data_IF_595559038567
#
_entry.id   IF_595559038567
#
_cell.length_a   1.000
_cell.length_b   1.000
_cell.length_c   1.000
_cell.angle_alpha   90.00
_cell.angle_beta   90.00
_cell.angle_gamma   90.00
#
_symmetry.space_group_name_H-M   'P 1'
#
loop_
_entity.id
_entity.type
_entity.pdbx_description
1 polymer ?
#
# COMPACT_ATOMS: atom_id res chain seq x y z
N UNK A 1 23.29 17.26 -11.11
CA UNK A 1 22.70 15.71 -11.60
C UNK A 1 21.48 15.28 -10.27
N UNK A 2 20.11 15.17 -10.08
CA UNK A 2 19.26 14.96 -9.13
C UNK A 2 19.58 13.43 -9.28
N UNK A 3 19.87 12.43 -7.90
CA UNK A 3 19.93 11.19 -8.31
C UNK A 3 20.08 9.89 -7.09
N UNK A 4 20.59 9.22 -6.90
CA UNK A 4 20.47 8.53 -5.51
C UNK A 4 21.13 8.42 -4.36
N UNK A 5 22.43 9.58 -4.22
CA UNK A 5 22.17 10.64 -3.04
C UNK A 5 21.58 11.49 -2.40
N UNK A 6 20.59 12.04 -3.15
CA UNK A 6 19.35 12.61 -2.78
C UNK A 6 18.30 12.12 -2.28
N UNK A 7 18.16 10.49 -2.95
CA UNK A 7 17.19 9.91 -2.36
C UNK A 7 17.52 9.13 -1.21
N UNK A 8 18.84 8.82 -0.83
CA UNK A 8 19.45 8.37 0.59
C UNK A 8 18.99 9.01 1.78
N UNK A 9 19.49 10.54 1.27
CA UNK A 9 19.26 11.66 2.30
C UNK A 9 17.80 11.63 2.32
N UNK A 10 17.21 11.57 1.75
CA UNK A 10 15.53 11.98 2.00
C UNK A 10 14.81 10.62 2.72
N UNK A 11 15.63 9.44 2.42
CA UNK A 11 15.45 8.22 3.09
C UNK A 11 15.59 8.00 4.54
N UNK A 12 16.80 8.82 4.94
CA UNK A 12 17.94 8.72 5.66
C UNK A 12 16.58 9.79 6.45
N UNK A 13 16.38 11.26 6.33
CA UNK A 13 15.20 12.06 6.82
C UNK A 13 13.87 11.74 7.57
N UNK A 14 13.32 10.46 6.56
CA UNK A 14 12.33 9.99 6.64
C UNK A 14 12.04 8.71 7.73
N UNK A 15 13.49 7.92 7.84
CA UNK A 15 13.79 6.94 8.81
C UNK A 15 13.44 7.40 10.09
N UNK A 16 13.40 8.47 10.36
CA UNK A 16 13.33 9.16 11.80
C UNK A 16 12.19 9.46 12.14
N UNK A 17 11.24 9.67 11.05
CA UNK A 17 9.66 10.07 11.19
C UNK A 17 8.70 8.84 11.37
N UNK A 18 9.32 7.68 10.66
CA UNK A 18 8.89 6.17 10.88
C UNK A 18 9.06 5.58 12.01
N UNK A 19 9.47 5.73 12.94
CA UNK A 19 9.84 5.07 14.39
C UNK A 19 8.58 4.61 14.92
N UNK A 20 8.11 3.32 14.91
CA UNK A 20 7.30 3.23 15.36
C UNK A 20 5.85 3.01 14.47
N UNK A 21 6.13 3.17 13.46
CA UNK A 21 5.08 2.87 12.73
C UNK A 21 4.82 0.97 12.15
N UNK A 22 3.48 0.68 12.11
CA UNK A 22 3.40 -1.19 11.52
C UNK A 22 4.29 -1.99 10.75
N UNK A 23 4.43 -3.21 11.31
CA UNK A 23 5.19 -3.81 10.12
C UNK A 23 4.47 -4.02 8.72
N UNK A 24 3.63 -3.34 8.57
CA UNK A 24 3.10 -3.29 6.91
C UNK A 24 3.27 -1.75 6.42
N UNK A 25 3.80 -0.92 7.06
CA UNK A 25 3.78 0.54 6.97
C UNK A 25 5.02 0.96 7.21
N UNK A 26 6.47 -0.04 7.39
CA UNK A 26 7.97 0.16 8.13
C UNK A 26 8.34 0.91 6.49
N UNK A 27 9.89 1.48 7.02
CA UNK A 27 10.35 1.51 6.62
C UNK A 27 10.98 1.03 5.33
N UNK A 28 11.32 -0.69 5.12
CA UNK A 28 11.00 -1.71 3.73
C UNK A 28 10.21 -1.19 3.12
N UNK A 29 8.73 -1.20 3.76
CA UNK A 29 7.66 -0.48 2.80
C UNK A 29 8.04 0.53 1.74
N UNK A 30 8.17 1.79 2.35
CA UNK A 30 8.67 2.66 1.96
C UNK A 30 9.82 2.59 0.91
N UNK A 31 10.79 1.73 1.16
CA UNK A 31 11.93 1.73 -0.09
C UNK A 31 11.92 0.87 -1.17
N UNK A 32 10.85 -0.57 -0.97
CA UNK A 32 9.58 -1.11 -2.24
C UNK A 32 9.29 -0.51 -2.87
N UNK A 33 8.30 0.60 -2.30
CA UNK A 33 7.17 1.48 -2.82
C UNK A 33 8.11 2.90 -4.01
N UNK A 34 8.85 3.41 -3.40
CA UNK A 34 10.20 3.84 -3.84
C UNK A 34 10.89 3.62 -4.90
N UNK A 35 11.19 1.99 -5.11
CA UNK A 35 12.18 1.29 -6.34
C UNK A 35 10.67 0.81 -7.05
N UNK A 36 9.23 0.43 -6.99
CA UNK A 36 8.30 0.65 -7.80
C UNK A 36 8.04 1.86 -8.44
N UNK A 37 7.47 2.45 -7.72
CA UNK A 37 7.03 4.04 -8.13
C UNK A 37 8.40 4.46 -9.23
N UNK A 38 9.40 4.73 -8.97
CA UNK A 38 10.46 5.44 -10.23
C UNK A 38 10.59 4.21 -11.77
N UNK A 39 10.53 2.45 -11.38
CA UNK A 39 10.37 2.03 -12.34
C UNK A 39 8.72 1.97 -12.93
N UNK A 40 7.75 2.37 -12.42
CA UNK A 40 6.64 2.42 -13.21
C UNK A 40 6.53 3.86 -14.00
N UNK A 41 7.12 5.02 -13.40
CA UNK A 41 7.08 6.49 -13.70
C UNK A 41 8.17 6.49 -15.00
N UNK A 42 9.36 5.35 -15.01
CA UNK A 42 9.94 5.42 -16.25
C UNK A 42 9.52 4.89 -17.31
N UNK A 43 8.68 3.47 -16.97
CA UNK A 43 8.02 2.89 -18.11
C UNK A 43 7.01 3.52 -18.51
N UNK A 44 6.06 4.62 -17.92
CA UNK A 44 5.16 5.56 -17.97
C UNK A 44 5.36 6.73 -18.99
N UNK A 45 6.61 6.86 -19.27
CA UNK A 45 7.45 8.30 -19.98
C UNK A 45 8.09 9.35 -18.75
N UNK A 46 7.79 9.10 -17.47
CA UNK A 46 7.90 10.30 -16.43
C UNK A 46 9.38 10.35 -15.71
N UNK A 47 9.26 11.31 -14.79
CA UNK A 47 10.69 11.33 -14.12
C UNK A 47 10.43 10.36 -13.17
N UNK A 48 11.12 9.47 -12.66
CA UNK A 48 11.57 8.40 -11.83
C UNK A 48 11.69 8.52 -10.07
N UNK A 49 12.72 9.83 -10.61
CA UNK A 49 13.31 10.45 -9.03
C UNK A 49 12.27 11.50 -8.63
N UNK A 50 11.24 11.94 -9.08
CA UNK A 50 10.38 12.65 -8.82
C UNK A 50 9.07 11.87 -7.97
N UNK A 51 8.89 11.09 -8.49
CA UNK A 51 8.07 10.10 -8.18
C UNK A 51 8.39 8.87 -6.87
N UNK A 52 10.07 8.92 -6.74
CA UNK A 52 10.61 8.19 -5.72
C UNK A 52 10.06 8.96 -4.41
N UNK A 53 10.66 10.17 -4.80
CA UNK A 53 10.62 11.09 -4.01
C UNK A 53 9.20 11.29 -3.49
N UNK A 54 7.99 11.31 -3.35
CA UNK A 54 6.96 11.12 -3.63
C UNK A 54 6.75 9.83 -2.88
N UNK A 55 6.86 8.70 -2.78
CA UNK A 55 6.62 7.28 -2.36
C UNK A 55 7.75 7.72 -0.92
N UNK A 56 8.91 7.99 -1.10
CA UNK A 56 8.78 7.99 0.53
C UNK A 56 8.33 8.93 1.55
N UNK A 57 7.48 9.91 0.90
CA UNK A 57 7.04 10.89 2.31
C UNK A 57 5.26 10.54 2.45
N UNK A 58 4.98 9.70 1.40
CA UNK A 58 3.75 8.89 1.49
C UNK A 58 2.94 8.99 2.71
N UNK A 59 3.33 8.09 3.22
CA UNK A 59 3.41 7.63 4.89
C UNK A 59 3.08 7.95 5.74
N UNK A 60 3.66 9.30 6.04
CA UNK A 60 3.88 10.14 7.44
C UNK A 60 2.66 10.02 8.19
N UNK A 61 1.27 10.18 7.33
CA UNK A 61 0.42 9.96 8.19
C UNK A 61 0.13 8.64 8.88
N UNK A 62 0.77 7.58 8.81
CA UNK A 62 0.29 5.98 9.44
C UNK A 62 1.50 6.06 10.26
N UNK A 63 2.86 6.76 10.62
CA UNK A 63 3.18 7.09 11.70
C UNK A 63 2.27 8.07 12.66
N UNK A 64 1.96 8.93 12.13
CA UNK A 64 0.76 9.58 13.32
C UNK A 64 -0.47 9.23 13.77
N UNK A 65 -0.87 7.61 13.25
CA UNK A 65 -2.07 7.30 13.08
C UNK A 65 -1.56 6.41 14.66
N UNK A 66 -0.18 5.72 14.03
CA UNK A 66 0.00 4.83 15.56
C UNK A 66 0.48 5.77 17.04
N UNK A 67 0.46 7.40 16.64
CA UNK A 67 1.11 8.13 17.93
C UNK A 67 -0.15 8.47 18.36
N UNK A 68 -1.37 9.03 17.45
CA UNK A 68 -2.40 9.37 17.95
C UNK A 68 -3.68 8.76 18.40
N UNK A 69 -3.72 7.26 18.23
CA UNK A 69 -4.48 5.90 18.56
C UNK A 69 -5.95 6.40 17.40
N UNK A 70 -5.38 7.46 16.24
CA UNK A 70 -6.92 7.74 15.32
C UNK A 70 -6.30 7.29 14.08
N UNK A 71 -7.58 7.30 12.82
CA UNK A 71 -7.36 7.59 11.71
C UNK A 71 -6.67 8.43 11.37
N UNK A 72 -5.69 9.11 10.34
CA UNK A 72 -5.08 10.31 10.07
C UNK A 72 -5.51 10.83 8.80
N UNK A 73 -5.62 11.74 8.37
CA UNK A 73 -5.06 12.02 6.61
C UNK A 73 -4.02 12.48 6.31
N UNK A 74 -3.48 12.22 4.70
CA UNK A 74 -2.45 12.25 4.02
C UNK A 74 -2.14 13.77 4.39
N UNK A 75 -3.36 14.95 4.11
CA UNK A 75 -3.48 16.40 4.20
C UNK A 75 -3.58 17.05 5.78
N UNK A 76 -3.15 15.81 6.56
CA UNK A 76 -3.05 16.65 8.16
C UNK A 76 -1.69 16.28 8.37
N UNK A 77 -0.82 15.88 7.71
CA UNK A 77 0.55 15.50 7.55
C UNK A 77 1.36 16.77 6.45
N UNK A 78 0.67 17.23 6.09
CA UNK A 78 1.79 17.73 4.90
C UNK A 78 2.91 18.72 5.24
N UNK A 79 2.50 19.14 6.18
CA UNK A 79 3.74 20.09 6.79
C UNK A 79 4.71 19.18 7.60
N UNK A 80 4.32 17.81 8.18
CA UNK A 80 5.80 16.93 7.95
C UNK A 80 6.32 15.75 7.33
N UNK A 81 5.79 15.72 6.44
CA UNK A 81 5.93 15.55 4.52
C UNK A 81 6.91 16.64 4.18
N UNK A 82 6.38 17.81 4.02
CA UNK A 82 7.63 19.06 3.88
C UNK A 82 8.74 19.45 4.26
N UNK A 83 8.58 19.07 5.58
CA UNK A 83 9.67 19.36 6.52
C UNK A 83 11.11 18.09 6.51
N UNK A 84 10.36 16.88 6.10
CA UNK A 84 10.81 15.64 5.52
C UNK A 84 12.13 16.00 4.20
N UNK A 85 11.04 16.60 2.77
CA UNK A 85 11.78 16.91 1.71
C UNK A 85 12.70 18.28 1.84
N UNK A 86 12.52 19.04 2.80
CA UNK A 86 13.42 20.14 3.25
C UNK A 86 14.71 19.33 3.88
N UNK A 87 14.66 18.45 4.54
CA UNK A 87 15.90 18.17 5.39
C UNK A 87 16.33 17.07 4.55
N UNK A 88 15.75 16.20 3.63
CA UNK A 88 16.36 15.47 2.39
C UNK A 88 16.87 16.41 0.92
N UNK A 89 16.97 17.29 1.32
CA UNK A 89 17.49 18.47 0.34
C UNK A 89 17.14 18.36 -1.05
N UNK A 90 15.56 17.83 -0.94
CA UNK A 90 14.77 17.67 -2.05
C UNK A 90 14.39 19.46 -2.63
N UNK A 91 14.54 20.06 -3.58
CA UNK A 91 14.49 20.78 -4.49
C UNK A 91 12.98 21.46 -4.25
N UNK A 92 13.12 22.67 -3.77
CA UNK A 92 11.51 23.27 -3.57
C UNK A 92 10.47 23.25 -4.62
N UNK A 93 10.90 23.39 -5.76
CA UNK A 93 9.83 23.36 -7.17
C UNK A 93 9.43 22.25 -7.05
N UNK A 94 9.88 20.99 -6.90
CA UNK A 94 9.34 19.95 -6.80
C UNK A 94 8.11 19.60 -5.47
N UNK A 95 8.32 20.27 -4.44
CA UNK A 95 7.68 19.49 -3.21
C UNK A 95 5.97 20.00 -3.17
N UNK A 96 5.31 21.11 -4.42
CA UNK A 96 3.58 21.45 -4.12
C UNK A 96 3.33 19.86 -5.13
N UNK A 97 3.94 20.01 -5.98
CA UNK A 97 3.60 18.41 -7.12
C UNK A 97 3.41 17.26 -6.02
N UNK A 98 4.58 17.06 -5.51
CA UNK A 98 4.91 15.93 -4.74
C UNK A 98 3.73 15.78 -3.86
N UNK A 99 3.44 16.45 -2.70
CA UNK A 99 2.45 16.73 -1.39
C UNK A 99 1.13 16.74 -2.26
N UNK A 100 0.72 17.34 -3.31
CA UNK A 100 -0.65 16.90 -3.52
C UNK A 100 -0.57 15.68 -4.68
N UNK A 101 0.16 14.77 -5.14
CA UNK A 101 0.61 13.65 -5.48
C UNK A 101 0.03 12.39 -3.73
N UNK A 102 0.73 12.88 -2.85
CA UNK A 102 0.45 12.49 -1.96
C UNK A 102 -0.61 12.04 -1.45
N UNK A 103 -1.78 13.20 -1.36
CA UNK A 103 -2.70 13.35 -0.45
C UNK A 103 -3.77 12.79 -1.67
N UNK A 104 -3.58 12.86 -2.87
CA UNK A 104 -4.78 12.04 -4.06
C UNK A 104 -3.88 10.35 -4.07
N UNK A 105 -3.60 9.79 -3.04
CA UNK A 105 -3.55 8.60 -3.25
C UNK A 105 -4.36 8.15 -1.85
N UNK A 106 -4.01 6.75 -2.01
CA UNK A 106 -4.49 5.68 -0.76
C UNK A 106 -6.46 5.86 -0.79
N UNK A 107 -6.69 6.25 -1.91
CA UNK A 107 -8.20 6.47 -1.94
C UNK A 107 -8.49 4.70 -2.55
N UNK A 108 -9.66 4.10 -2.47
CA UNK A 108 -10.19 3.18 -3.28
C UNK A 108 -10.97 3.46 -4.04
N UNK A 109 -11.75 2.88 -5.11
CA UNK A 109 -13.04 2.92 -5.42
C UNK A 109 -14.08 2.16 -5.05
N UNK A 110 -13.92 1.24 -4.46
CA UNK A 110 -14.40 -0.50 -3.41
C UNK A 110 -14.62 0.26 -2.17
N UNK A 111 -14.03 0.80 -1.73
CA UNK A 111 -14.36 1.44 0.05
C UNK A 111 -15.56 2.83 0.22
N UNK A 112 -15.85 2.65 0.35
CA UNK A 112 -17.51 3.55 0.53
C UNK A 112 -17.24 5.22 0.49
N UNK A 113 -16.17 5.66 0.13
CA UNK A 113 -15.45 6.71 0.45
C UNK A 113 -15.38 7.36 -0.87
N UNK A 114 -15.66 8.57 -1.02
CA UNK A 114 -15.05 9.86 -2.35
C UNK A 114 -13.86 9.10 -2.37
N UNK A 115 -13.77 8.91 -3.96
CA UNK A 115 -12.67 9.38 -4.72
C UNK A 115 -11.35 10.12 -4.06
N UNK A 116 -12.41 11.80 -4.06
CA UNK A 116 -11.87 12.84 -4.11
C UNK A 116 -11.68 13.35 -5.06
N UNK A 117 -11.30 14.99 -4.60
CA UNK A 117 -11.31 15.58 -6.10
C UNK A 117 -9.77 15.28 -6.97
N UNK A 118 -9.70 15.02 -8.44
CA UNK A 118 -8.05 14.93 -8.92
C UNK A 118 -7.18 15.71 -8.46
N UNK A 119 -6.31 15.42 -8.88
CA UNK A 119 -5.12 15.97 -8.38
C UNK A 119 -5.13 17.20 -9.50
N UNK A 120 -3.94 18.39 -8.81
CA UNK A 120 -3.60 19.63 -10.04
C UNK A 120 -2.97 18.43 -11.21
N UNK A 121 -2.89 19.16 -12.12
CA UNK A 121 -2.29 18.69 -13.95
C UNK A 121 -0.54 18.36 -13.27
N UNK A 122 0.03 19.18 -12.98
CA UNK A 122 1.27 18.66 -12.55
C UNK A 122 1.84 17.45 -11.33
N UNK A 123 0.65 17.20 -10.46
CA UNK A 123 0.99 15.65 -9.78
C UNK A 123 0.04 14.70 -10.20
N UNK A 124 -0.68 14.50 -11.33
CA UNK A 124 -1.34 13.49 -12.04
C UNK A 124 -0.42 12.38 -11.62
N UNK A 125 0.27 12.27 -13.04
CA UNK A 125 1.32 11.60 -13.12
C UNK A 125 1.75 10.50 -12.06
N UNK A 126 2.23 12.09 -11.31
CA UNK A 126 3.28 11.27 -10.07
C UNK A 126 2.29 10.72 -9.23
N UNK A 127 0.96 10.89 -8.78
CA UNK A 127 0.05 10.66 -8.35
C UNK A 127 -0.38 8.73 -8.79
N UNK A 128 -0.30 8.74 -9.94
CA UNK A 128 -0.77 7.38 -10.66
C UNK A 128 0.44 6.80 -10.65
N UNK A 129 1.43 6.81 -10.64
CA UNK A 129 2.87 6.00 -10.76
C UNK A 129 2.62 5.51 -9.01
N UNK A 130 2.16 6.65 -8.09
CA UNK A 130 2.79 6.36 -6.69
C UNK A 130 1.84 5.27 -6.38
N UNK A 131 0.35 5.72 -6.79
CA UNK A 131 -0.61 4.71 -6.07
C UNK A 131 -0.24 4.03 -6.65
N UNK A 132 -0.48 3.19 -7.64
CA UNK A 132 0.54 1.63 -8.12
C UNK A 132 1.05 1.17 -7.76
N UNK A 133 2.55 1.81 -7.57
CA UNK A 133 3.63 1.38 -6.55
C UNK A 133 2.84 0.78 -5.23
N UNK A 134 2.51 1.72 -4.26
CA UNK A 134 1.62 1.05 -3.33
C UNK A 134 0.58 0.23 -3.19
N UNK A 135 -0.52 0.02 -4.54
CA UNK A 135 -1.04 -1.03 -4.60
C UNK A 135 -0.47 -2.51 -4.59
N UNK A 136 1.09 -1.99 -6.01
CA UNK A 136 1.56 -3.18 -5.97
C UNK A 136 2.63 -4.02 -4.44
N UNK A 137 2.67 -3.45 -4.21
CA UNK A 137 3.72 -3.53 -2.98
C UNK A 137 2.72 -4.44 -1.74
N UNK A 138 1.24 -4.26 -1.92
CA UNK A 138 -0.05 -5.10 -1.21
C UNK A 138 -0.09 -6.11 -2.09
N UNK A 139 0.34 -6.28 -3.26
CA UNK A 139 0.12 -7.53 -3.94
C UNK A 139 1.13 -8.59 -3.95
N UNK A 140 0.88 -10.18 -4.31
CA UNK A 140 1.84 -10.74 -4.96
C UNK A 140 2.49 -11.40 -3.76
N UNK A 141 3.70 -12.33 -3.69
CA UNK A 141 4.07 -13.17 -2.53
C UNK A 141 4.55 -11.62 -1.00
N UNK A 142 4.85 -10.26 -1.55
CA UNK A 142 5.11 -9.39 -0.68
C UNK A 142 3.90 -8.77 -0.17
N UNK A 143 2.67 -9.01 -0.91
CA UNK A 143 1.86 -9.20 0.24
C UNK A 143 0.83 -9.77 0.79
N UNK A 144 1.09 -10.82 0.43
CA UNK A 144 0.54 -12.15 1.00
C UNK A 144 1.45 -12.17 2.82
N UNK A 145 3.21 -11.92 2.31
CA UNK A 145 3.83 -12.19 3.78
C UNK A 145 3.35 -10.92 4.49
N UNK A 146 3.12 -9.59 4.07
CA UNK A 146 2.48 -8.48 4.49
C UNK A 146 1.16 -8.81 5.47
N UNK A 147 -0.45 -9.06 4.53
CA UNK A 147 -0.94 -9.27 5.31
C UNK A 147 -0.92 -10.61 6.61
N UNK A 148 -0.14 -11.24 6.54
CA UNK A 148 0.21 -12.43 7.59
C UNK A 148 1.16 -11.83 8.81
N UNK A 149 1.75 -10.94 8.53
CA UNK A 149 2.70 -10.00 9.59
C UNK A 149 2.16 -9.21 10.17
N UNK A 150 0.80 -8.39 9.09
CA UNK A 150 -0.31 -7.49 10.29
C UNK A 150 -0.89 -8.09 10.92
N UNK A 151 -1.47 -8.86 10.20
CA UNK A 151 -3.05 -9.81 11.14
C UNK A 151 -2.13 -10.77 12.06
N UNK A 152 -1.11 -10.93 12.35
CA UNK A 152 -0.12 -11.87 13.52
C UNK A 152 -0.27 -10.25 14.37
N UNK A 153 0.28 -9.47 14.39
CA UNK A 153 0.69 -8.02 14.97
C UNK A 153 -0.61 -7.79 15.54
N UNK A 154 -2.15 -7.47 15.24
CA UNK A 154 -3.27 -7.47 15.76
C UNK A 154 -3.65 -8.31 16.19
N UNK A 155 -3.33 -10.07 16.21
CA UNK A 155 -4.22 -10.66 16.53
C UNK A 155 -5.20 -11.32 15.80
N UNK A 156 -5.09 -11.11 14.98
CA UNK A 156 -6.28 -11.76 13.78
C UNK A 156 -5.88 -12.86 13.65
N UNK A 157 -7.35 -13.76 13.62
CA UNK A 157 -7.07 -15.60 13.04
C UNK A 157 -6.39 -15.30 11.61
N UNK A 158 -5.38 -16.58 11.55
CA UNK A 158 -5.22 -16.85 10.16
C UNK A 158 -6.85 -16.84 8.96
N UNK A 159 -8.05 -17.92 9.46
CA UNK A 159 -8.94 -18.15 8.46
C UNK A 159 -9.69 -18.33 9.73
N UNK A 160 -11.39 -17.77 8.96
CA UNK A 160 -12.37 -18.07 10.36
C UNK A 160 -13.45 -18.64 9.25
N UNK A 161 -13.65 -20.01 8.70
CA UNK A 161 -14.54 -20.24 7.85
C UNK A 161 -16.17 -20.11 8.66
N UNK A 162 -16.24 -19.79 9.52
CA UNK A 162 -17.76 -19.30 10.04
C UNK A 162 -18.17 -17.74 9.86
N UNK A 163 -16.77 -16.76 9.44
CA UNK A 163 -16.82 -15.24 9.23
C UNK A 163 -16.68 -15.45 7.77
N UNK A 164 -17.55 -15.53 6.99
CA UNK A 164 -17.17 -15.03 5.65
C UNK A 164 -17.05 -13.53 5.13
N UNK A 165 -16.19 -13.37 4.23
CA UNK A 165 -16.18 -12.11 3.89
C UNK A 165 -17.01 -11.05 3.79
N UNK A 166 -16.87 -9.78 4.27
CA UNK A 166 -17.90 -8.85 4.33
C UNK A 166 -18.12 -8.62 2.30
N UNK A 167 -19.44 -8.42 2.52
CA UNK A 167 -19.89 -8.00 0.79
C UNK A 167 -19.47 -6.76 0.26
N UNK A 168 -19.50 -5.76 2.01
CA UNK A 168 -19.25 -3.85 1.67
C UNK A 168 -18.28 -3.95 1.03
N UNK A 169 -17.19 -4.58 1.41
CA UNK A 169 -15.64 -5.08 0.99
C UNK A 169 -14.75 -3.79 2.18
N UNK A 170 -13.60 -4.00 2.02
CA UNK A 170 -12.67 -3.19 2.81
C UNK A 170 -12.79 -1.72 3.51
N UNK A 171 -13.29 -1.03 4.47
CA UNK A 171 -13.05 -0.17 5.29
C UNK A 171 -12.07 0.55 5.68
N UNK A 172 -11.37 -0.12 6.56
CA UNK A 172 -10.10 0.07 7.76
C UNK A 172 -10.67 -1.12 8.73
N UNK A 173 -9.39 -1.01 9.25
CA UNK A 173 -8.83 -1.98 10.44
C UNK A 173 -8.94 -3.34 10.40
N UNK A 174 -9.26 -4.36 11.17
CA UNK A 174 -9.90 -5.85 11.28
C UNK A 174 -10.55 -6.00 10.20
N UNK A 175 -10.41 -7.45 9.38
CA UNK A 175 -11.08 -7.92 8.68
C UNK A 175 -11.73 -9.66 9.20
N UNK A 176 -11.50 -9.49 10.17
CA UNK A 176 -12.15 -10.90 10.52
C UNK A 176 -11.51 -12.11 11.03
N UNK A 177 -10.41 -12.03 9.73
CA UNK A 177 -9.35 -12.76 9.55
C UNK A 177 -8.23 -12.46 8.76
N UNK A 178 -7.26 -13.13 8.47
CA UNK A 178 -5.95 -12.84 7.16
C UNK A 178 -6.80 -13.18 6.04
N UNK A 179 -7.29 -14.13 5.78
CA UNK A 179 -8.11 -14.65 4.59
C UNK A 179 -8.89 -13.52 3.89
N UNK A 180 -9.84 -13.02 5.24
CA UNK A 180 -11.19 -12.45 4.60
C UNK A 180 -10.56 -11.13 4.31
N UNK A 181 -9.22 -10.56 4.72
CA UNK A 181 -8.48 -9.70 3.68
C UNK A 181 -8.07 -9.59 2.22
N UNK A 182 -7.93 -10.40 2.56
CA UNK A 182 -8.08 -11.02 0.80
C UNK A 182 -8.84 -10.93 -0.23
N UNK A 183 -10.23 -11.22 0.44
CA UNK A 183 -11.39 -11.04 -0.50
C UNK A 183 -11.74 -9.74 -0.42
N UNK A 184 -11.59 -9.13 0.72
CA UNK A 184 -12.27 -8.08 0.92
C UNK A 184 -11.27 -7.00 0.33
N UNK A 185 -9.81 -7.01 0.21
CA UNK A 185 -8.32 -5.48 -0.33
C UNK A 185 -8.01 -6.30 -1.18
N UNK A 186 -7.44 -7.18 -1.55
CA UNK A 186 -6.08 -7.50 -2.21
C UNK A 186 -6.63 -7.66 -3.54
N UNK A 187 -7.43 -8.61 -3.20
CA UNK A 187 -7.58 -9.85 -4.56
C UNK A 187 -8.50 -8.18 -5.24
N UNK A 188 -8.88 -7.00 -4.89
CA UNK A 188 -9.40 -5.99 -5.64
C UNK A 188 -8.97 -4.81 -5.64
N UNK A 189 -7.52 -4.82 -5.30
CA UNK A 189 -6.57 -4.03 -5.78
C UNK A 189 -6.04 -4.13 -7.45
N UNK A 190 -6.66 -5.07 -8.29
CA UNK A 190 -5.90 -5.34 -9.27
C UNK A 190 -6.74 -4.55 -10.26
N UNK A 191 -8.01 -3.87 -10.05
CA UNK A 191 -9.31 -2.97 -10.57
C UNK A 191 -8.76 -1.56 -10.16
N UNK A 192 -7.71 -1.27 -9.34
CA UNK A 192 -7.51 0.02 -9.01
C UNK A 192 -6.07 0.53 -9.61
N UNK A 193 -5.30 -0.33 -10.46
CA UNK A 193 -4.34 0.21 -11.02
C UNK A 193 -4.66 1.33 -12.28
N UNK A 194 -4.31 2.01 -12.19
CA UNK A 194 -4.40 3.71 -13.17
C UNK A 194 -3.67 3.50 -14.05
N UNK A 195 -1.65 2.82 -14.25
CA UNK A 195 -1.21 2.99 -15.17
C UNK A 195 -1.26 1.72 -15.79
N UNK A 196 -0.90 1.34 -17.47
CA UNK A 196 -0.53 0.68 -17.75
C UNK A 196 0.87 -0.42 -17.90
N UNK A 197 1.79 -0.08 -17.26
CA UNK A 197 3.09 -0.84 -16.70
C UNK A 197 2.72 -1.06 -15.46
N UNK A 198 1.57 -0.70 -14.38
CA UNK A 198 1.25 -0.78 -12.80
C UNK A 198 0.21 -2.48 -13.17
N UNK A 199 -0.87 -1.82 -14.42
CA UNK A 199 -1.70 -3.44 -14.76
C UNK A 199 -1.14 -4.46 -15.10
N UNK A 200 -0.17 -4.31 -16.03
CA UNK A 200 0.63 -5.45 -16.61
C UNK A 200 1.42 -6.27 -15.27
N UNK A 201 2.14 -5.42 -14.21
CA UNK A 201 2.47 -6.15 -12.97
C UNK A 201 1.63 -6.85 -12.14
N UNK A 202 0.48 -6.11 -12.09
CA UNK A 202 -0.52 -6.05 -11.45
C UNK A 202 -1.18 -7.58 -11.66
N UNK A 203 -1.33 -8.09 -12.94
CA UNK A 203 -1.86 -9.14 -13.38
C UNK A 203 -1.19 -10.26 -12.61
N UNK A 204 0.39 -10.19 -12.50
CA UNK A 204 1.05 -11.42 -12.68
C UNK A 204 1.27 -11.52 -10.94
N UNK A 205 0.96 -10.41 -10.22
CA UNK A 205 1.22 -10.28 -8.79
C UNK A 205 -0.74 -10.84 -8.12
N UNK A 206 -1.46 -10.75 -8.93
CA UNK A 206 -3.21 -11.17 -9.02
C UNK A 206 -2.86 -12.47 -9.21
N UNK A 207 -2.55 -13.65 -9.67
CA UNK A 207 -2.50 -14.51 -10.08
C UNK A 207 -1.36 -15.20 -8.83
N UNK A 208 -0.83 -14.80 -8.53
CA UNK A 208 -0.13 -15.50 -7.34
C UNK A 208 -0.80 -15.02 -5.98
N UNK A 209 -1.54 -14.41 -5.79
CA UNK A 209 -2.52 -14.17 -4.50
C UNK A 209 -3.83 -15.32 -4.93
N UNK A 210 -4.47 -15.24 -5.82
CA UNK A 210 -5.21 -16.39 -5.90
C UNK A 210 -4.60 -18.00 -6.21
N UNK A 211 -3.30 -18.16 -6.90
CA UNK A 211 -2.86 -19.37 -6.60
C UNK A 211 -2.53 -20.02 -5.01
N UNK A 212 -1.85 -18.17 -4.37
CA UNK A 212 -1.92 -18.89 -2.92
C UNK A 212 -3.52 -19.47 -2.04
N UNK A 213 -4.51 -18.71 -2.45
CA UNK A 213 -5.68 -18.93 -1.87
C UNK A 213 -6.05 -20.47 -1.84
N UNK A 214 -5.92 -20.54 -2.88
CA UNK A 214 -6.01 -22.30 -4.19
C UNK A 214 -5.85 -23.15 -2.75
N UNK A 215 -4.18 -23.01 -2.74
CA UNK A 215 -3.21 -23.72 -2.09
C UNK A 215 -3.62 -23.68 -0.58
N UNK A 216 -3.50 -22.63 0.20
CA UNK A 216 -4.29 -22.30 1.01
C UNK A 216 -5.18 -23.01 1.77
N UNK A 217 -6.37 -23.01 0.77
CA UNK A 217 -7.69 -24.00 0.89
C UNK A 217 -7.41 -25.28 1.38
N UNK A 218 -6.89 -25.73 0.00
CA UNK A 218 -6.69 -27.32 0.07
C UNK A 218 -5.92 -27.83 1.16
N UNK A 219 -4.84 -27.07 1.52
CA UNK A 219 -4.20 -27.71 3.01
C UNK A 219 -4.79 -27.59 4.01
N UNK A 220 -5.99 -26.71 4.45
CA UNK A 220 -6.94 -26.25 5.33
C UNK A 220 -7.94 -27.56 5.32
N UNK A 221 -8.55 -27.66 4.25
CA UNK A 221 -8.95 -28.70 4.21
C UNK A 221 -8.39 -30.00 4.53
N UNK A 222 -7.47 -30.65 4.07
CA UNK A 222 -6.71 -31.55 3.98
C UNK A 222 -6.72 -31.75 5.80
N UNK A 223 -6.16 -30.60 6.39
CA UNK A 223 -6.06 -30.74 7.99
C UNK A 223 -7.20 -30.72 8.48
N UNK A 224 -8.57 -31.06 8.11
CA UNK A 224 -9.05 -30.99 8.97
C UNK A 224 -10.69 -32.17 8.23
N UNK A 225 -10.32 -33.04 7.06
CA UNK A 225 -10.76 -33.93 6.57
C UNK A 225 -11.04 -35.35 7.51
N UNK A 226 -10.31 -35.56 8.68
CA UNK A 226 -10.03 -36.45 9.32
C UNK A 226 -10.75 -36.23 10.67
N UNK A 227 -11.31 -35.10 10.99
CA UNK A 227 -11.60 -34.68 12.07
C UNK A 227 -13.37 -34.90 11.43
N UNK A 228 -14.28 -35.10 10.81
CA UNK A 228 -15.27 -35.24 10.59
C UNK A 228 -16.08 -33.62 10.66
N UNK A 229 -15.17 -32.86 10.38
CA UNK A 229 -15.79 -31.18 9.71
C UNK A 229 -15.19 -30.37 9.33
N UNK A 230 -15.48 -30.95 7.94
CA UNK A 230 -15.08 -29.77 6.65
C UNK A 230 -16.25 -28.53 6.74
N UNK A 231 -15.14 -27.20 6.57
CA UNK A 231 -16.14 -26.61 6.44
C UNK A 231 -16.87 -26.15 5.37
N UNK A 232 -17.84 -25.12 5.59
CA UNK A 232 -18.87 -24.71 4.35
C UNK A 232 -18.25 -24.12 3.20
N UNK A 233 -18.70 -24.62 2.05
CA UNK A 233 -18.11 -24.25 0.79
C UNK A 233 -18.30 -22.58 1.23
N UNK A 234 -17.17 -21.74 0.64
CA UNK A 234 -17.60 -20.42 0.13
C UNK A 234 -18.69 -20.16 -0.59
#
# INVERSE_FOLDING_TARGET
MRGAADLRRLRDAVAADMVGADVAHDLGHLDRVAGLAARLAVREGHDGFVVAVAAYVHDHHRAAEARLGRVVAPAECRDEARDALCRGGIPSELWEPVLDAVEATGRYSFSAGDRGPAPPAAAAAIAACLHDADMLDAMGATGIARAFAYGGAIGEPLWDPAAPPSSDGYRSGPTGSVIAHFHEKLLRLRGELRTAAGREMGGRRHAALEEFLRRFREEWIDAHDDAGTAPPAP
#
